data_IF_957958940358
#
_entry.id   IF_957958940358
#
_cell.length_a   1.000
_cell.length_b   1.000
_cell.length_c   1.000
_cell.angle_alpha   90.00
_cell.angle_beta   90.00
_cell.angle_gamma   90.00
#
_symmetry.space_group_name_H-M   'P 1'
#
loop_
_entity.id
_entity.type
_entity.pdbx_description
1 polymer ?
#
# COMPACT_ATOMS: atom_id res chain seq x y z
N UNK A 1 16.54 -56.16 27.39
CA UNK A 1 16.05 -55.52 25.36
C UNK A 1 16.05 -53.97 25.18
N UNK A 2 16.94 -53.32 25.15
CA UNK A 2 16.82 -52.71 24.84
C UNK A 2 16.06 -51.49 23.74
N UNK A 3 14.77 -50.82 23.64
CA UNK A 3 14.41 -50.11 22.83
C UNK A 3 15.32 -49.16 22.54
N UNK A 4 16.22 -49.14 21.74
CA UNK A 4 16.58 -47.72 20.86
C UNK A 4 16.07 -47.88 19.42
N UNK A 5 15.72 -46.76 18.60
CA UNK A 5 15.94 -46.34 17.32
C UNK A 5 14.35 -45.05 17.19
N UNK A 6 13.74 -44.55 18.09
CA UNK A 6 12.67 -43.88 17.40
C UNK A 6 12.85 -42.40 17.45
N UNK A 7 13.95 -41.83 18.16
CA UNK A 7 13.94 -40.56 18.23
C UNK A 7 14.54 -39.92 16.86
N UNK A 8 15.86 -39.90 16.23
CA UNK A 8 15.92 -39.30 15.21
C UNK A 8 15.44 -39.01 14.20
N UNK A 9 14.34 -40.33 13.57
CA UNK A 9 13.20 -40.50 12.57
C UNK A 9 12.19 -39.18 12.79
N UNK A 10 11.42 -38.88 14.30
CA UNK A 10 11.00 -38.05 14.49
C UNK A 10 11.59 -36.70 14.52
N UNK A 11 12.57 -36.37 14.67
CA UNK A 11 13.68 -35.12 14.11
C UNK A 11 13.40 -34.40 13.19
N UNK A 12 14.06 -36.11 12.30
CA UNK A 12 14.15 -35.50 10.87
C UNK A 12 12.50 -35.64 9.75
N UNK A 13 11.37 -35.90 10.25
CA UNK A 13 10.52 -35.56 9.67
C UNK A 13 10.32 -34.27 10.55
N UNK A 14 10.16 -33.75 11.35
CA UNK A 14 9.76 -32.01 11.95
C UNK A 14 10.85 -31.00 11.11
N UNK A 15 11.81 -31.34 11.34
CA UNK A 15 12.75 -30.81 10.34
C UNK A 15 12.60 -30.59 8.37
N UNK A 16 11.86 -31.70 7.82
CA UNK A 16 11.36 -31.60 6.49
C UNK A 16 10.04 -31.49 6.60
N UNK A 17 8.94 -31.28 7.43
CA UNK A 17 8.27 -30.25 7.47
C UNK A 17 8.22 -29.01 7.36
N UNK A 18 8.88 -28.83 7.95
CA UNK A 18 9.81 -27.28 8.50
C UNK A 18 10.35 -26.51 7.26
N UNK A 19 11.12 -27.34 6.73
CA UNK A 19 11.56 -26.88 5.35
C UNK A 19 10.78 -26.46 4.46
N UNK A 20 9.65 -27.42 4.51
CA UNK A 20 8.25 -27.98 3.15
C UNK A 20 7.13 -26.77 2.98
N UNK A 21 6.98 -26.14 4.85
CA UNK A 21 5.83 -24.82 5.14
C UNK A 21 7.26 -24.18 4.71
N UNK A 22 8.51 -23.88 4.68
CA UNK A 22 9.20 -22.68 4.83
C UNK A 22 9.36 -22.52 2.96
N UNK A 23 9.52 -23.19 2.47
CA UNK A 23 8.99 -23.26 0.74
C UNK A 23 7.81 -23.18 -0.07
N UNK A 24 6.69 -23.58 0.70
CA UNK A 24 5.11 -23.27 0.35
C UNK A 24 4.84 -22.03 0.47
N UNK A 25 5.49 -20.97 -0.14
CA UNK A 25 5.27 -19.79 -0.60
C UNK A 25 4.54 -19.94 -1.95
N UNK A 26 3.11 -19.82 -2.18
CA UNK A 26 2.79 -19.82 -3.24
C UNK A 26 3.53 -19.13 -4.63
N UNK A 27 3.96 -19.77 -5.17
CA UNK A 27 4.39 -19.06 -6.53
C UNK A 27 3.19 -18.27 -7.35
N UNK A 28 2.86 -16.98 -6.87
CA UNK A 28 2.12 -16.73 -7.57
C UNK A 28 3.21 -16.22 -8.83
N UNK A 29 2.36 -16.96 -9.86
CA UNK A 29 3.43 -16.29 -11.04
C UNK A 29 2.87 -15.02 -11.68
N UNK A 30 4.25 -14.12 -11.45
CA UNK A 30 4.25 -13.06 -12.05
C UNK A 30 3.09 -12.84 -13.52
N UNK A 31 1.98 -11.54 -13.31
CA UNK A 31 0.83 -11.69 -14.29
C UNK A 31 1.66 -11.79 -15.97
N UNK A 32 2.90 -11.25 -15.80
CA UNK A 32 3.53 -10.94 -16.84
C UNK A 32 3.98 -12.66 -17.77
N UNK A 33 3.72 -13.25 -17.06
CA UNK A 33 3.56 -15.03 -17.61
C UNK A 33 2.50 -15.06 -18.14
N UNK A 34 1.26 -15.18 -17.96
CA UNK A 34 0.37 -15.50 -18.41
C UNK A 34 0.03 -15.10 -19.89
N UNK A 35 0.13 -15.78 -20.93
CA UNK A 35 -0.73 -14.89 -22.36
C UNK A 35 -1.88 -14.71 -22.75
N UNK A 36 -1.67 -13.32 -22.22
CA UNK A 36 -3.13 -12.80 -22.71
C UNK A 36 -2.76 -12.17 -24.15
N UNK A 37 -4.16 -13.22 -24.88
CA UNK A 37 -4.01 -13.42 -26.70
C UNK A 37 -4.63 -11.57 -27.03
N UNK A 38 -4.79 -10.96 -26.03
CA UNK A 38 -5.74 -9.66 -26.25
C UNK A 38 -4.68 -8.28 -25.92
N UNK A 39 -3.71 -8.48 -25.17
CA UNK A 39 -2.83 -7.48 -24.83
C UNK A 39 -2.06 -6.43 -26.31
N UNK A 40 -3.02 -5.55 -26.65
CA UNK A 40 -2.20 -4.64 -27.24
C UNK A 40 -1.06 -4.00 -27.01
N UNK A 41 -0.21 -3.56 -27.89
CA UNK A 41 0.93 -2.73 -27.30
C UNK A 41 0.65 -1.29 -27.27
N UNK A 42 1.74 -0.58 -26.59
CA UNK A 42 1.25 0.65 -26.13
C UNK A 42 1.95 1.73 -27.52
N UNK A 43 0.50 2.29 -27.69
CA UNK A 43 0.52 3.14 -28.63
C UNK A 43 1.77 4.28 -28.33
N UNK A 44 2.01 4.63 -29.72
CA UNK A 44 3.47 5.71 -30.11
C UNK A 44 2.95 6.68 -30.58
N UNK A 45 1.47 7.06 -30.92
CA UNK A 45 1.24 8.10 -31.70
C UNK A 45 0.77 9.34 -31.41
N UNK A 46 0.56 9.38 -30.22
CA UNK A 46 0.62 10.53 -29.16
C UNK A 46 1.35 10.74 -27.76
N UNK A 47 1.76 11.49 -26.92
CA UNK A 47 1.35 11.72 -25.64
C UNK A 47 0.31 10.73 -24.61
N UNK A 48 0.95 10.31 -23.66
CA UNK A 48 -0.29 9.77 -22.93
C UNK A 48 -0.64 11.20 -21.59
N UNK A 49 -1.86 10.89 -21.55
CA UNK A 49 -2.38 11.81 -20.06
C UNK A 49 -1.52 10.72 -19.05
N UNK A 50 -1.67 10.66 -18.11
CA UNK A 50 -0.99 9.85 -16.79
C UNK A 50 -1.82 11.09 -15.58
N UNK A 51 -2.66 10.60 -14.73
CA UNK A 51 -3.75 11.08 -13.43
C UNK A 51 -2.69 10.94 -12.59
N UNK A 52 -1.74 11.73 -12.06
CA UNK A 52 -0.97 11.84 -11.04
C UNK A 52 -1.52 11.73 -10.01
N UNK A 53 -1.90 10.51 -9.08
CA UNK A 53 -2.99 10.42 -8.02
C UNK A 53 -4.69 10.51 -8.28
N UNK A 54 -4.96 10.25 -9.99
CA UNK A 54 -6.08 10.72 -9.95
C UNK A 54 -6.35 11.97 -10.40
N UNK A 55 -7.55 12.73 -10.04
CA UNK A 55 -7.29 13.99 -10.31
C UNK A 55 -7.55 14.84 -9.53
N UNK A 56 -6.19 15.15 -8.74
CA UNK A 56 -5.77 15.32 -7.36
C UNK A 56 -5.57 17.32 -7.53
N UNK A 57 -5.79 17.36 -8.33
CA UNK A 57 -6.07 18.87 -8.47
C UNK A 57 -7.49 19.50 -8.14
N UNK A 58 -8.36 18.90 -8.31
CA UNK A 58 -9.70 18.98 -7.76
C UNK A 58 -10.19 17.79 -6.27
N UNK A 59 -9.74 16.91 -6.40
CA UNK A 59 -10.10 15.84 -5.52
C UNK A 59 -9.00 15.26 -4.93
N UNK A 60 -9.45 15.10 -3.29
CA UNK A 60 -8.26 14.78 -2.37
C UNK A 60 -7.45 13.66 -3.42
N UNK A 61 -6.23 13.90 -3.24
CA UNK A 61 -5.34 12.46 -3.99
C UNK A 61 -5.34 11.34 -3.30
N UNK A 62 -5.02 10.49 -4.41
CA UNK A 62 -4.62 8.95 -3.94
C UNK A 62 -6.45 8.48 -3.50
N UNK A 63 -7.39 9.08 -3.94
CA UNK A 63 -8.98 8.30 -3.78
C UNK A 63 -9.48 8.20 -4.85
N UNK A 64 -10.14 6.61 -4.48
CA UNK A 64 -11.45 6.16 -5.32
C UNK A 64 -12.39 7.04 -5.97
N UNK A 65 -12.49 8.54 -5.72
CA UNK A 65 -13.28 9.66 -6.62
C UNK A 65 -12.30 10.54 -7.81
N UNK A 66 -11.10 10.53 -6.63
CA UNK A 66 -9.84 11.46 -7.63
C UNK A 66 -9.45 10.58 -8.71
N UNK A 67 -9.70 9.38 -8.56
CA UNK A 67 -9.58 7.74 -10.01
C UNK A 67 -10.69 8.10 -10.46
N UNK A 68 -11.55 8.26 -10.54
CA UNK A 68 -12.86 7.64 -11.18
C UNK A 68 -12.95 8.85 -11.53
N UNK A 69 -12.70 10.99 -11.23
CA UNK A 69 -12.50 11.72 -11.87
C UNK A 69 -12.28 11.91 -13.11
N UNK A 70 -10.85 11.26 -12.78
CA UNK A 70 -9.75 11.54 -13.82
C UNK A 70 -9.67 10.31 -14.71
N UNK A 71 -10.58 8.82 -14.80
CA UNK A 71 -11.35 7.96 -15.78
C UNK A 71 -12.10 9.61 -16.54
N UNK A 72 -13.44 10.04 -16.06
CA UNK A 72 -14.22 10.43 -16.71
C UNK A 72 -13.34 11.74 -17.56
N UNK A 73 -12.16 12.29 -17.08
CA UNK A 73 -11.79 13.24 -17.89
C UNK A 73 -10.83 13.01 -19.31
N UNK A 74 -10.74 11.70 -18.91
CA UNK A 74 -10.30 10.18 -20.20
C UNK A 74 -8.54 10.07 -20.21
N UNK A 75 -8.32 10.15 -18.85
CA UNK A 75 -6.96 9.95 -18.92
C UNK A 75 -6.56 8.70 -19.17
N UNK A 76 -4.94 8.19 -19.63
CA UNK A 76 -4.59 7.17 -20.31
C UNK A 76 -4.46 5.94 -19.68
N UNK A 77 -3.74 6.66 -18.20
CA UNK A 77 -2.87 6.16 -17.32
C UNK A 77 -3.40 6.29 -15.46
N UNK A 78 -3.60 6.23 -14.63
CA UNK A 78 -3.72 6.57 -13.31
C UNK A 78 -2.68 5.97 -12.65
N UNK A 79 -1.80 6.60 -12.24
CA UNK A 79 -0.19 6.96 -11.38
C UNK A 79 -1.39 6.51 -10.07
N UNK A 80 -0.53 5.89 -9.10
CA UNK A 80 -0.70 6.17 -7.60
C UNK A 80 0.71 5.44 -7.27
N UNK A 81 1.21 5.60 -5.98
CA UNK A 81 1.85 5.83 -5.03
C UNK A 81 1.34 4.48 -3.86
N UNK A 82 2.58 3.66 -3.52
CA UNK A 82 1.85 2.16 -2.96
C UNK A 82 2.66 2.41 -1.81
N UNK A 83 2.07 2.26 -0.67
CA UNK A 83 2.75 1.84 0.72
C UNK A 83 2.20 0.81 1.45
N UNK A 84 2.67 0.41 2.94
CA UNK A 84 2.24 -1.00 3.40
C UNK A 84 1.57 -0.23 4.83
N UNK A 85 0.44 -1.26 5.13
CA UNK A 85 -0.03 -1.47 6.74
C UNK A 85 0.34 -2.09 7.22
N UNK A 86 0.73 -0.99 9.21
CA UNK A 86 1.42 -2.56 9.89
C UNK A 86 1.30 -4.06 9.51
N UNK A 87 -0.28 -4.37 9.31
CA UNK A 87 -0.72 -5.53 8.90
C UNK A 87 -0.11 -5.99 7.71
N UNK A 88 0.42 -5.44 7.10
CA UNK A 88 0.93 -5.97 5.74
C UNK A 88 0.03 -5.62 4.61
N UNK A 89 -0.72 -4.67 4.49
CA UNK A 89 -1.68 -4.40 3.35
C UNK A 89 -0.97 -3.82 2.41
N UNK A 90 -1.01 -3.74 1.28
CA UNK A 90 -0.90 -2.29 0.12
C UNK A 90 -2.04 -1.44 0.39
N UNK A 91 -1.24 -0.52 0.33
CA UNK A 91 -2.25 1.24 0.23
C UNK A 91 -2.05 1.84 -0.64
N UNK A 92 -2.99 2.30 -1.38
CA UNK A 92 -2.69 3.80 -2.16
C UNK A 92 -2.36 5.02 -1.77
N UNK A 93 -1.38 5.66 -1.51
CA UNK A 93 -1.14 6.71 -0.11
C UNK A 93 0.38 7.17 -0.88
N UNK A 94 1.25 8.72 -0.64
CA UNK A 94 1.87 9.07 -1.01
C UNK A 94 2.88 9.24 -0.14
N UNK A 95 2.72 9.97 1.36
CA UNK A 95 3.46 10.23 2.40
C UNK A 95 3.45 8.92 3.53
N UNK A 96 4.91 9.00 3.83
CA UNK A 96 5.47 8.06 4.91
C UNK A 96 4.04 8.18 5.78
N UNK A 97 4.17 9.59 5.96
CA UNK A 97 3.25 10.09 7.57
C UNK A 97 2.10 10.53 7.24
N UNK A 98 1.61 10.49 7.79
CA UNK A 98 -0.54 10.55 7.78
C UNK A 98 -0.76 11.86 8.13
N UNK A 99 0.31 12.89 8.85
CA UNK A 99 -0.55 13.81 9.30
C UNK A 99 -0.56 15.36 8.52
N UNK A 100 -0.27 15.50 7.26
CA UNK A 100 -0.39 16.47 6.22
C UNK A 100 -1.68 16.17 5.48
N UNK A 101 -2.23 15.01 5.09
CA UNK A 101 -3.31 14.60 4.24
C UNK A 101 -4.89 14.21 5.10
N UNK A 102 -4.40 13.83 6.04
CA UNK A 102 -5.66 13.42 7.13
C UNK A 102 -5.73 13.57 8.12
N UNK A 103 -6.80 13.52 8.90
CA UNK A 103 -7.79 14.25 10.19
C UNK A 103 -7.13 12.90 11.43
N UNK A 104 -5.51 12.24 11.35
CA UNK A 104 -4.99 11.69 12.04
C UNK A 104 -4.91 12.21 13.62
N UNK A 105 -4.39 14.00 13.30
CA UNK A 105 -4.26 14.60 14.43
C UNK A 105 -5.80 14.74 15.26
N UNK A 106 -6.77 14.83 14.62
CA UNK A 106 -7.89 14.69 15.64
C UNK A 106 -7.95 13.52 16.19
N UNK A 107 -7.87 12.12 16.31
CA UNK A 107 -8.21 10.77 16.67
C UNK A 107 -7.30 10.60 17.82
N UNK A 108 -7.92 11.22 19.21
CA UNK A 108 -7.27 11.22 20.07
C UNK A 108 -6.63 10.20 20.59
N UNK A 109 -7.71 8.52 20.10
CA UNK A 109 -7.02 7.46 20.40
C UNK A 109 -5.54 6.99 19.84
N UNK A 110 -5.41 7.81 18.93
CA UNK A 110 -4.02 7.57 17.93
C UNK A 110 -2.86 8.67 18.85
N UNK A 111 -2.84 9.72 19.87
CA UNK A 111 -2.46 10.61 19.96
C UNK A 111 -0.87 9.92 20.81
N UNK A 112 -0.61 8.58 21.25
CA UNK A 112 0.74 8.38 21.47
C UNK A 112 1.40 7.17 20.50
N UNK A 113 0.64 7.13 19.40
CA UNK A 113 1.25 6.59 18.29
C UNK A 113 2.23 7.65 17.73
N UNK A 114 2.39 8.71 17.86
CA UNK A 114 3.78 9.30 17.38
C UNK A 114 4.81 8.95 17.38
N UNK A 115 6.00 8.70 16.10
CA UNK A 115 7.23 7.79 16.24
C UNK A 115 8.24 8.85 15.68
N UNK A 116 9.73 8.99 15.56
CA UNK A 116 10.76 9.29 14.98
C UNK A 116 11.43 8.45 14.35
N UNK A 117 11.01 8.32 13.22
CA UNK A 117 12.23 7.36 12.33
C UNK A 117 13.23 8.62 11.55
N UNK A 118 13.94 7.66 10.87
CA UNK A 118 14.95 7.78 9.98
C UNK A 118 14.31 7.37 8.64
N UNK A 119 14.05 8.50 7.79
CA UNK A 119 13.51 8.31 6.42
C UNK A 119 14.57 9.52 5.27
N UNK A 120 14.93 8.74 4.57
CA UNK A 120 15.70 9.27 3.11
C UNK A 120 17.04 10.16 3.83
N UNK A 121 17.24 9.42 5.08
CA UNK A 121 18.64 9.90 5.73
C UNK A 121 18.22 11.54 6.98
N UNK A 122 17.31 11.29 7.08
CA UNK A 122 16.52 12.39 8.29
C UNK A 122 15.77 12.38 9.08
N UNK A 123 15.86 12.72 9.88
CA UNK A 123 14.64 12.22 11.09
C UNK A 123 13.33 12.70 11.12
N UNK A 124 12.59 12.36 10.81
CA UNK A 124 10.98 12.68 10.43
C UNK A 124 10.39 11.92 12.16
N UNK A 125 9.34 12.83 12.13
CA UNK A 125 8.16 12.92 13.49
C UNK A 125 7.22 12.44 12.59
N UNK A 126 6.36 11.67 13.11
CA UNK A 126 4.87 12.04 12.74
C UNK A 126 4.20 10.94 12.75
N UNK A 127 2.75 10.58 12.18
CA UNK A 127 2.22 9.24 12.34
C UNK A 127 2.29 8.31 11.36
N UNK A 128 3.27 7.38 11.14
CA UNK A 128 3.94 7.03 10.14
C UNK A 128 2.50 5.53 9.38
N UNK A 129 2.41 4.91 8.02
CA UNK A 129 1.30 4.47 7.70
C UNK A 129 1.91 3.20 8.23
N UNK A 130 3.10 2.76 8.82
CA UNK A 130 3.14 1.28 8.84
C UNK A 130 3.35 1.05 10.45
N UNK A 131 2.76 2.04 11.02
CA UNK A 131 2.45 1.69 12.49
C UNK A 131 1.02 1.21 12.31
N UNK A 132 0.07 2.00 11.78
CA UNK A 132 -1.37 1.52 11.86
C UNK A 132 -1.63 0.07 10.64
N UNK A 133 -2.46 -0.26 11.15
CA UNK A 133 -3.75 -1.77 10.56
C UNK A 133 -4.13 -0.90 9.61
N UNK A 134 -4.75 -1.80 8.42
CA UNK A 134 -5.55 -0.94 7.78
C UNK A 134 -6.98 -0.69 8.28
N UNK A 135 -7.38 -1.38 8.73
CA UNK A 135 -8.82 -0.99 10.37
C UNK A 135 -8.38 0.23 10.65
N UNK A 136 -7.23 0.30 11.01
CA UNK A 136 -7.27 1.72 11.87
C UNK A 136 -7.32 3.02 10.75
N UNK A 137 -6.67 2.59 9.74
CA UNK A 137 -6.22 3.47 8.73
C UNK A 137 -7.97 4.13 8.06
N UNK A 138 -8.77 2.68 7.49
CA UNK A 138 -9.92 2.72 7.39
C UNK A 138 -10.85 4.12 8.13
N UNK A 139 -10.34 4.56 8.96
CA UNK A 139 -10.93 5.54 10.10
C UNK A 139 -11.13 6.76 9.76
N UNK A 140 -9.82 7.14 8.68
CA UNK A 140 -9.19 8.30 8.94
C UNK A 140 -10.35 8.72 7.85
N UNK A 141 -10.01 10.37 7.86
CA UNK A 141 -10.42 11.20 6.92
C UNK A 141 -9.16 12.00 5.99
N UNK A 142 -9.90 12.18 4.45
CA UNK A 142 -8.60 12.62 4.16
C UNK A 142 -8.89 13.87 3.38
N UNK A 143 -7.71 14.81 3.35
CA UNK A 143 -7.95 16.24 2.61
C UNK A 143 -7.25 16.45 1.55
N UNK A 144 -8.04 17.59 1.07
CA UNK A 144 -6.90 18.39 0.05
C UNK A 144 -5.17 19.09 0.82
N UNK A 145 -4.32 18.39 0.02
CA UNK A 145 -2.82 18.99 0.03
C UNK A 145 -2.55 20.39 -0.04
N UNK A 146 -2.82 21.02 -1.17
CA UNK A 146 -2.71 22.10 -1.16
C UNK A 146 -4.04 23.13 -0.60
N UNK A 147 -3.73 24.64 -0.09
CA UNK A 147 -4.71 24.92 0.78
C UNK A 147 -5.22 26.53 -0.41
N UNK A 148 -4.52 26.00 -1.82
CA UNK A 148 -4.98 26.66 -2.68
C UNK A 148 -6.19 26.20 -3.74
N UNK A 149 -6.17 25.05 -3.41
CA UNK A 149 -7.45 23.67 -4.47
C UNK A 149 -8.70 23.99 -3.60
N UNK A 150 -9.44 23.96 -4.30
CA UNK A 150 -10.89 23.26 -3.96
C UNK A 150 -10.34 22.06 -2.70
N UNK A 151 -11.31 22.55 -1.33
CA UNK A 151 -11.88 22.32 -0.45
C UNK A 151 -12.82 21.66 -0.23
N UNK A 152 -13.59 21.53 -0.96
CA UNK A 152 -15.00 21.09 -0.71
C UNK A 152 -15.17 19.71 -0.38
N UNK A 153 -14.22 18.59 -1.33
CA UNK A 153 -14.16 17.54 -1.16
C UNK A 153 -13.68 16.76 0.03
N UNK A 154 -13.07 17.67 0.93
CA UNK A 154 -12.25 17.26 2.31
C UNK A 154 -13.52 16.18 2.66
N UNK A 155 -12.88 14.44 3.58
CA UNK A 155 -13.91 14.13 4.38
C UNK A 155 -13.55 13.32 4.32
#
# INVERSE_FOLDING_TARGET
MKLKMALPHFVAIICLSLVAVCTARPFYPLPSKTSHPNKQPLQTSRPYNIAHRGSNGEIPEETTAAYMRAIEEGTDFIETDILSSRDGVLICFHDVILDYITDIVDHKEFADRKRTYEVQGHNMTGFFTVDFTLKELKQLRVKQRCSFRDQQYNG
#
